data_IF_693474509637
#
_entry.id   IF_693474509637
#
_cell.length_a   1.000
_cell.length_b   1.000
_cell.length_c   1.000
_cell.angle_alpha   90.00
_cell.angle_beta   90.00
_cell.angle_gamma   90.00
#
_symmetry.space_group_name_H-M   'P 1'
#
loop_
_entity.id
_entity.type
_entity.pdbx_description
1 polymer ?
#
# COMPACT_ATOMS: atom_id res chain seq x y z
N UNK A 1 -27.44 18.75 21.60
CA UNK A 1 -26.50 20.29 21.19
C UNK A 1 -26.17 21.59 22.11
N UNK A 2 -26.71 21.61 23.08
CA UNK A 2 -25.88 22.05 23.86
C UNK A 2 -24.49 21.58 24.28
N UNK A 3 -24.51 20.60 24.89
CA UNK A 3 -23.42 19.68 25.30
C UNK A 3 -21.83 20.18 24.11
N UNK A 4 -22.35 19.58 22.72
CA UNK A 4 -20.94 19.92 21.59
C UNK A 4 -20.95 21.18 21.16
N UNK A 5 -21.77 22.15 21.87
CA UNK A 5 -21.59 23.73 21.91
C UNK A 5 -20.77 24.36 22.80
N UNK A 6 -20.83 23.51 24.20
CA UNK A 6 -19.70 24.10 25.13
C UNK A 6 -18.47 23.16 25.28
N UNK A 7 -18.86 22.30 24.37
CA UNK A 7 -17.48 21.08 24.51
C UNK A 7 -16.02 21.63 23.22
N UNK A 8 -17.03 21.86 22.07
CA UNK A 8 -15.84 22.73 20.82
C UNK A 8 -16.04 24.01 21.22
N UNK A 9 -16.70 24.85 22.15
CA UNK A 9 -16.32 26.30 22.34
C UNK A 9 -16.77 26.84 20.94
N UNK A 10 -18.03 26.37 20.15
CA UNK A 10 -18.18 26.79 19.18
C UNK A 10 -19.76 27.93 18.53
N UNK A 11 -19.98 28.78 18.52
CA UNK A 11 -21.48 29.30 18.33
C UNK A 11 -22.11 28.36 17.10
N UNK A 12 -23.61 28.47 17.96
CA UNK A 12 -24.71 28.10 17.20
C UNK A 12 -24.35 27.56 15.54
N UNK A 13 -24.28 28.91 15.27
CA UNK A 13 -24.47 29.11 13.56
C UNK A 13 -23.36 28.79 12.74
N UNK A 14 -22.15 28.43 13.76
CA UNK A 14 -20.73 27.78 13.58
C UNK A 14 -20.91 26.22 12.98
N UNK A 15 -21.27 25.66 14.06
CA UNK A 15 -22.30 24.04 13.99
C UNK A 15 -23.06 23.62 13.04
N UNK A 16 -23.96 24.77 12.47
CA UNK A 16 -24.96 24.89 11.78
C UNK A 16 -24.31 24.64 10.55
N UNK A 17 -23.33 25.72 10.04
CA UNK A 17 -22.82 25.77 8.95
C UNK A 17 -21.86 24.36 8.66
N UNK A 18 -20.53 24.15 9.43
CA UNK A 18 -20.50 22.81 9.85
C UNK A 18 -20.84 21.11 9.13
N UNK A 19 -22.21 21.39 10.02
CA UNK A 19 -23.11 20.41 9.87
C UNK A 19 -23.79 20.20 8.20
N UNK A 20 -24.05 21.33 7.77
CA UNK A 20 -24.57 21.78 6.47
C UNK A 20 -23.42 21.49 5.15
N UNK A 21 -21.75 21.96 5.36
CA UNK A 21 -20.84 21.32 4.94
C UNK A 21 -20.49 19.74 5.04
N UNK A 22 -20.54 19.22 5.86
CA UNK A 22 -20.44 17.93 6.29
C UNK A 22 -21.85 17.03 5.55
N UNK A 23 -22.96 17.56 5.49
CA UNK A 23 -24.07 17.04 4.56
C UNK A 23 -23.87 16.80 3.25
N UNK A 24 -23.13 18.39 2.55
CA UNK A 24 -23.26 18.31 1.62
C UNK A 24 -21.64 17.24 0.52
N UNK A 25 -20.74 17.56 1.60
CA UNK A 25 -19.10 16.78 0.92
C UNK A 25 -18.39 15.61 2.07
N UNK A 26 -19.39 15.06 2.84
CA UNK A 26 -18.70 14.42 3.40
C UNK A 26 -17.76 14.43 4.45
N UNK A 27 -17.51 15.61 4.32
CA UNK A 27 -16.07 16.38 5.39
C UNK A 27 -16.55 17.47 6.10
N UNK A 28 -16.10 17.50 7.38
CA UNK A 28 -16.33 18.22 8.26
C UNK A 28 -15.12 19.63 7.45
N UNK A 29 -15.97 21.10 7.53
CA UNK A 29 -14.69 21.80 7.06
C UNK A 29 -13.54 22.27 7.64
N UNK A 30 -12.35 22.20 7.29
CA UNK A 30 -11.20 22.18 8.19
C UNK A 30 -10.84 23.31 8.91
N UNK A 31 -10.55 22.77 10.08
CA UNK A 31 -10.70 23.74 11.17
C UNK A 31 -9.44 24.47 11.01
N UNK A 32 -8.58 24.44 10.17
CA UNK A 32 -7.33 24.92 9.90
C UNK A 32 -7.21 26.50 9.27
N UNK A 33 -8.57 26.91 8.53
CA UNK A 33 -8.85 28.09 7.87
C UNK A 33 -9.39 28.94 8.96
N UNK A 34 -10.23 28.72 10.28
CA UNK A 34 -10.19 29.38 11.33
C UNK A 34 -9.21 29.73 12.09
N UNK A 35 -8.46 28.43 12.63
CA UNK A 35 -7.36 28.42 13.33
C UNK A 35 -6.02 29.45 12.76
N UNK A 36 -5.72 28.94 11.23
CA UNK A 36 -4.96 29.74 10.80
C UNK A 36 -4.65 31.43 11.09
N UNK A 37 -6.29 31.91 10.65
CA UNK A 37 -6.47 33.16 11.22
C UNK A 37 -6.70 33.80 12.31
N UNK A 38 -6.99 33.11 13.16
CA UNK A 38 -6.83 33.28 14.53
C UNK A 38 -5.61 33.66 15.10
N UNK A 39 -4.29 32.73 14.66
CA UNK A 39 -3.06 32.36 14.61
C UNK A 39 -2.40 33.63 13.58
N UNK A 40 -2.70 33.69 12.78
CA UNK A 40 -2.21 35.03 11.94
C UNK A 40 -2.70 36.28 12.51
N UNK A 41 -3.74 36.21 12.93
CA UNK A 41 -4.16 37.80 13.75
C UNK A 41 -3.21 37.79 14.79
N UNK A 42 -3.40 36.92 16.06
CA UNK A 42 -2.39 36.52 17.26
C UNK A 42 -1.10 36.92 17.04
N UNK A 43 -0.33 36.25 16.19
CA UNK A 43 1.07 36.74 16.01
C UNK A 43 1.55 37.06 15.03
N UNK A 44 0.82 37.85 14.38
CA UNK A 44 1.25 39.04 13.26
C UNK A 44 2.28 38.70 12.15
N UNK A 45 1.30 36.92 11.82
CA UNK A 45 2.78 36.17 10.65
C UNK A 45 3.33 37.45 9.42
N UNK A 46 4.62 37.46 9.50
CA UNK A 46 4.65 37.45 8.40
C UNK A 46 4.24 37.23 6.25
N UNK A 47 3.84 37.67 5.91
CA UNK A 47 3.32 37.13 5.11
C UNK A 47 3.84 37.42 3.73
N UNK A 48 4.26 38.24 3.63
CA UNK A 48 5.18 39.01 2.33
C UNK A 48 6.78 38.04 2.09
N UNK A 49 6.63 37.97 1.22
CA UNK A 49 7.67 36.42 1.08
C UNK A 49 9.04 37.52 0.11
N UNK A 50 8.39 38.90 -0.59
CA UNK A 50 10.01 39.66 -0.69
C UNK A 50 10.91 40.47 0.45
N UNK A 51 10.22 40.53 1.19
CA UNK A 51 10.66 41.18 2.49
C UNK A 51 11.46 40.61 3.37
N UNK A 52 11.06 38.67 3.42
CA UNK A 52 11.31 37.96 4.64
C UNK A 52 12.51 37.50 4.52
N UNK A 53 13.89 37.47 4.58
CA UNK A 53 15.01 36.54 4.34
C UNK A 53 14.93 36.00 5.78
N UNK A 54 15.31 34.35 5.69
CA UNK A 54 15.35 33.57 7.12
C UNK A 54 17.10 33.68 6.77
N UNK A 55 17.80 34.15 7.88
CA UNK A 55 19.39 34.38 8.27
C UNK A 55 19.41 32.39 8.40
N UNK A 56 20.66 32.36 8.01
CA UNK A 56 21.11 30.66 7.84
C UNK A 56 21.50 30.27 9.38
N UNK A 57 21.62 31.07 10.62
CA UNK A 57 20.84 30.36 11.86
C UNK A 57 19.19 30.20 11.71
N UNK A 58 18.58 30.74 11.44
CA UNK A 58 16.81 30.66 10.63
C UNK A 58 16.69 29.50 10.21
N UNK A 59 17.74 28.99 9.03
CA UNK A 59 17.51 27.88 8.04
C UNK A 59 17.73 26.88 8.88
N UNK A 60 19.10 26.86 10.41
CA UNK A 60 19.07 25.84 10.86
C UNK A 60 18.31 25.56 11.95
N UNK A 61 17.41 26.28 12.33
CA UNK A 61 16.66 26.07 13.51
C UNK A 61 15.81 25.43 12.48
N UNK A 62 15.20 25.74 11.82
CA UNK A 62 14.29 25.16 10.62
C UNK A 62 14.23 23.71 10.41
N UNK A 63 15.41 23.34 10.14
CA UNK A 63 15.85 22.19 9.42
C UNK A 63 15.79 21.35 10.97
N UNK A 64 16.57 21.90 12.29
CA UNK A 64 16.28 21.37 13.30
C UNK A 64 14.55 20.94 13.73
N UNK A 65 13.92 21.50 13.17
CA UNK A 65 12.43 21.04 14.07
C UNK A 65 12.07 20.10 13.11
N UNK A 66 12.34 20.52 11.92
CA UNK A 66 11.75 19.42 10.62
C UNK A 66 12.16 18.16 11.37
N UNK A 67 13.82 17.46 11.41
CA UNK A 67 14.21 16.80 11.63
C UNK A 67 14.13 16.25 12.69
N UNK A 68 13.51 17.28 14.06
CA UNK A 68 13.39 16.47 15.43
C UNK A 68 11.71 15.82 15.00
N UNK A 69 10.88 16.57 14.47
CA UNK A 69 9.34 15.81 14.28
C UNK A 69 9.16 16.09 12.39
N UNK A 70 9.83 15.06 12.32
CA UNK A 70 9.36 14.69 10.81
C UNK A 70 7.76 14.64 9.90
N UNK A 71 7.08 14.37 11.06
CA UNK A 71 5.54 14.31 11.09
C UNK A 71 4.98 15.28 11.32
N UNK A 72 5.52 16.59 11.42
CA UNK A 72 4.58 18.11 11.60
C UNK A 72 4.11 18.57 10.52
N UNK A 73 3.36 18.99 10.74
CA UNK A 73 2.35 20.02 9.78
C UNK A 73 3.21 21.16 9.75
N UNK A 74 2.74 22.03 8.32
CA UNK A 74 3.52 22.75 7.96
C UNK A 74 3.31 24.18 9.04
N UNK A 75 2.07 23.99 9.31
CA UNK A 75 1.53 25.29 10.60
C UNK A 75 1.86 24.92 11.75
N UNK A 76 2.15 23.60 12.19
CA UNK A 76 2.63 23.60 13.21
C UNK A 76 4.13 23.56 13.18
N UNK A 77 5.38 22.76 11.96
CA UNK A 77 6.11 23.90 12.24
C UNK A 77 6.64 25.74 12.02
N UNK A 78 5.90 26.00 11.35
CA UNK A 78 5.45 27.71 11.70
C UNK A 78 5.42 27.99 13.13
N UNK A 79 4.65 26.90 14.36
CA UNK A 79 4.34 27.77 15.52
C UNK A 79 5.67 27.49 16.11
N UNK A 80 5.86 26.31 16.22
CA UNK A 80 7.30 26.01 16.51
C UNK A 80 8.44 26.83 15.94
N UNK A 81 8.45 27.27 15.07
CA UNK A 81 9.46 28.13 14.27
C UNK A 81 9.52 29.10 14.74
N UNK A 82 8.16 30.09 15.37
CA UNK A 82 7.66 30.87 15.65
C UNK A 82 8.51 31.38 16.84
N UNK A 83 8.05 30.32 17.85
CA UNK A 83 8.74 30.14 19.55
C UNK A 83 10.33 30.03 19.93
N UNK A 84 10.49 29.46 18.92
CA UNK A 84 12.02 29.45 18.71
C UNK A 84 13.10 30.56 18.44
N UNK A 85 12.78 31.51 17.43
CA UNK A 85 13.43 32.49 16.60
C UNK A 85 12.55 33.78 16.94
N UNK A 86 11.29 33.86 17.37
CA UNK A 86 10.28 35.40 18.04
C UNK A 86 9.93 35.77 16.77
N UNK A 87 9.91 34.68 15.10
CA UNK A 87 10.00 35.19 13.72
C UNK A 87 8.25 34.42 13.49
N UNK A 88 7.43 34.98 13.69
CA UNK A 88 5.91 34.17 12.90
C UNK A 88 6.14 34.18 11.56
N UNK A 89 6.08 33.21 10.69
CA UNK A 89 6.56 33.38 9.09
C UNK A 89 5.46 32.33 9.03
N UNK A 90 4.62 32.27 7.68
CA UNK A 90 3.31 31.72 7.26
C UNK A 90 4.14 29.88 6.66
N UNK A 91 3.14 29.32 7.01
CA UNK A 91 3.02 28.18 6.75
C UNK A 91 4.03 27.72 5.41
N UNK A 92 3.21 28.51 4.66
CA UNK A 92 3.46 28.08 3.22
C UNK A 92 4.84 28.77 2.51
N UNK A 93 5.68 30.28 3.33
CA UNK A 93 6.92 30.66 3.06
C UNK A 93 8.08 29.29 3.79
N UNK A 94 7.67 29.31 4.89
CA UNK A 94 8.38 27.94 5.44
C UNK A 94 8.25 26.75 4.55
N UNK A 95 7.27 26.16 3.90
CA UNK A 95 7.13 24.85 2.83
C UNK A 95 8.61 25.47 2.15
N UNK A 96 8.14 26.55 1.26
CA UNK A 96 9.05 26.94 0.39
C UNK A 96 10.76 26.88 0.69
N UNK A 97 11.05 27.35 1.71
CA UNK A 97 11.95 27.18 2.14
C UNK A 97 12.92 25.61 2.41
N UNK A 98 11.72 24.78 3.05
CA UNK A 98 12.07 23.80 3.58
C UNK A 98 12.04 22.73 2.12
N UNK A 99 11.70 22.92 1.05
CA UNK A 99 11.72 22.28 0.06
C UNK A 99 12.90 22.88 -1.08
N UNK A 100 12.81 24.60 -1.08
CA UNK A 100 13.88 24.66 -2.14
C UNK A 100 15.35 25.41 -1.33
N UNK A 101 15.50 25.45 -0.20
CA UNK A 101 16.65 25.25 0.47
C UNK A 101 17.50 24.02 1.62
N UNK A 102 16.26 23.31 1.99
CA UNK A 102 16.74 21.90 2.71
C UNK A 102 16.29 21.10 1.80
N UNK A 103 15.88 21.17 0.78
CA UNK A 103 16.16 20.01 -0.28
C UNK A 103 14.99 19.05 0.07
N UNK A 104 13.89 19.13 1.10
CA UNK A 104 13.11 18.19 1.25
C UNK A 104 11.86 18.17 0.62
N UNK A 105 11.17 17.08 0.77
CA UNK A 105 10.12 16.61 0.08
C UNK A 105 9.19 15.71 0.96
N UNK A 106 8.05 16.23 0.85
CA UNK A 106 6.98 15.23 1.23
C UNK A 106 6.80 14.09 1.00
N UNK A 107 7.37 12.98 1.98
CA UNK A 107 7.08 11.40 1.68
C UNK A 107 6.02 11.02 1.98
N UNK A 108 5.76 10.02 1.58
CA UNK A 108 4.42 9.10 1.93
C UNK A 108 5.39 8.55 3.21
N UNK A 109 4.69 8.60 4.11
CA UNK A 109 5.42 7.90 5.67
C UNK A 109 5.03 6.39 5.36
N UNK A 110 5.98 5.09 5.98
CA UNK A 110 6.04 3.61 5.49
C UNK A 110 5.01 3.57 7.18
N UNK A 111 4.43 2.93 7.24
CA UNK A 111 3.46 2.35 8.74
C UNK A 111 4.39 0.88 8.64
N UNK A 112 4.89 0.87 10.16
CA UNK A 112 5.33 -0.23 10.88
C UNK A 112 4.57 -0.37 11.60
N UNK A 113 4.12 -1.92 11.56
CA UNK A 113 3.28 -2.66 12.70
C UNK A 113 3.99 -2.67 14.32
N UNK A 114 3.65 -2.10 15.19
CA UNK A 114 4.25 -2.09 16.67
C UNK A 114 4.52 -3.85 17.03
N UNK A 115 4.10 -4.27 16.30
CA UNK A 115 4.36 -5.95 16.63
C UNK A 115 5.73 -6.61 15.78
N UNK A 116 5.85 -5.40 14.83
CA UNK A 116 7.51 -5.90 13.98
C UNK A 116 8.18 -6.24 14.71
N UNK A 117 9.31 -7.39 14.37
CA UNK A 117 10.30 -7.82 15.61
C UNK A 117 11.67 -7.84 13.96
N UNK A 118 12.68 -7.01 14.27
CA UNK A 118 13.75 -7.00 13.76
C UNK A 118 14.65 -8.02 13.74
N UNK A 119 14.72 -9.20 14.91
CA UNK A 119 15.31 -10.43 14.77
C UNK A 119 14.49 -11.31 14.64
N UNK A 120 13.35 -11.42 14.08
CA UNK A 120 12.15 -12.08 13.39
C UNK A 120 12.72 -12.05 11.77
N UNK A 121 12.85 -10.65 11.62
CA UNK A 121 12.84 -9.83 9.83
C UNK A 121 14.75 -10.62 9.86
N UNK A 122 15.53 -10.34 10.74
CA UNK A 122 16.62 -10.63 10.40
C UNK A 122 17.55 -12.41 10.14
N UNK A 123 15.96 -12.92 10.99
CA UNK A 123 16.10 -14.42 10.51
C UNK A 123 15.67 -15.01 9.60
N UNK A 124 14.64 -14.40 9.15
CA UNK A 124 14.14 -14.64 8.04
C UNK A 124 14.87 -14.42 6.84
N UNK A 125 15.81 -13.30 6.12
CA UNK A 125 16.53 -13.06 5.39
C UNK A 125 17.20 -14.24 5.48
N UNK A 126 17.99 -14.32 6.41
CA UNK A 126 19.17 -15.30 6.72
C UNK A 126 18.96 -16.46 6.43
N UNK A 127 17.35 -16.77 6.64
CA UNK A 127 16.81 -18.22 5.90
C UNK A 127 16.64 -18.31 4.59
N UNK A 128 15.99 -17.35 3.96
CA UNK A 128 15.72 -17.04 2.99
C UNK A 128 16.95 -16.82 1.49
N UNK A 129 18.53 -16.36 2.44
CA UNK A 129 19.55 -16.37 1.74
C UNK A 129 20.01 -17.69 1.43
N UNK A 130 20.14 -18.26 2.54
CA UNK A 130 20.81 -19.75 2.54
C UNK A 130 20.01 -21.11 1.83
N UNK A 131 18.28 -20.97 1.86
CA UNK A 131 17.78 -21.81 0.84
C UNK A 131 17.97 -21.50 -0.33
N UNK A 132 17.67 -20.13 -0.94
CA UNK A 132 17.70 -19.51 -2.43
C UNK A 132 19.51 -19.98 -2.71
N UNK A 133 20.38 -19.80 -2.25
CA UNK A 133 21.26 -19.78 -2.93
C UNK A 133 21.79 -18.64 -3.43
N UNK A 134 21.33 -17.77 -3.71
CA UNK A 134 21.41 -16.40 -5.00
C UNK A 134 20.64 -17.29 -6.15
N UNK A 135 19.91 -17.82 -6.18
CA UNK A 135 18.86 -17.96 -7.11
C UNK A 135 17.61 -17.78 -7.31
N UNK A 136 17.01 -16.47 -7.30
CA UNK A 136 15.73 -16.07 -7.05
C UNK A 136 14.94 -17.07 -7.62
N UNK A 137 14.96 -17.89 -8.70
CA UNK A 137 13.59 -18.66 -9.85
C UNK A 137 13.27 -19.42 -8.75
N UNK A 138 13.94 -19.67 -7.27
CA UNK A 138 13.70 -20.77 -6.84
C UNK A 138 12.46 -20.95 -5.78
N UNK A 139 12.29 -19.37 -5.35
CA UNK A 139 11.77 -18.63 -4.62
C UNK A 139 9.77 -18.57 -5.74
N UNK A 140 8.83 -19.07 -4.83
CA UNK A 140 7.65 -19.16 -5.09
C UNK A 140 6.84 -18.53 -4.11
N UNK A 141 6.22 -17.93 -4.28
CA UNK A 141 5.41 -16.60 -3.18
C UNK A 141 3.60 -17.17 -3.45
N UNK A 142 3.36 -17.58 -1.82
CA UNK A 142 1.45 -17.84 -1.54
C UNK A 142 1.31 -16.71 -1.34
N UNK A 143 -0.23 -16.41 -1.52
CA UNK A 143 -0.95 -14.89 -0.23
C UNK A 143 -2.41 -15.14 -1.13
N UNK A 144 -3.25 -14.42 -0.22
CA UNK A 144 -4.49 -14.49 -0.83
C UNK A 144 -4.81 -12.98 -0.75
N UNK A 145 -5.49 -12.34 -1.65
CA UNK A 145 -6.30 -10.73 -1.90
C UNK A 145 -8.08 -10.67 -1.77
N UNK A 146 -8.40 -9.84 -1.00
CA UNK A 146 -9.66 -10.09 -1.20
C UNK A 146 -10.07 -8.13 -2.16
N UNK A 147 -11.14 -8.91 -2.70
CA UNK A 147 -11.68 -7.77 -3.71
C UNK A 147 -13.09 -7.48 -3.55
N UNK A 148 -13.70 -6.55 -4.14
CA UNK A 148 -15.16 -6.63 -4.50
C UNK A 148 -15.07 -5.17 -5.57
N UNK A 149 -16.31 -5.26 -6.47
CA UNK A 149 -16.43 -4.27 -7.57
C UNK A 149 -15.84 -3.14 -7.69
N UNK A 150 -16.23 -2.61 -6.45
CA UNK A 150 -15.18 -1.06 -6.11
C UNK A 150 -14.03 -1.13 -5.97
N UNK A 151 -12.98 -2.33 -5.90
CA UNK A 151 -12.10 -2.38 -6.15
C UNK A 151 -11.51 -1.08 -7.83
N UNK A 152 -12.30 -2.06 -8.62
CA UNK A 152 -12.14 -0.98 -9.95
C UNK A 152 -12.57 0.17 -10.04
N UNK A 153 -13.20 0.45 -9.19
CA UNK A 153 -13.51 1.78 -9.39
C UNK A 153 -12.17 2.86 -9.45
N UNK A 154 -12.45 4.39 -10.38
CA UNK A 154 -11.54 5.15 -10.69
C UNK A 154 -11.82 6.24 -9.40
N UNK A 155 -10.94 6.13 -8.56
CA UNK A 155 -11.03 7.63 -7.44
C UNK A 155 -10.86 8.76 -8.29
N UNK A 156 -10.58 9.11 -9.31
CA UNK A 156 -10.48 10.47 -9.95
C UNK A 156 -10.56 10.71 -11.22
N UNK A 157 -11.13 11.69 -11.76
CA UNK A 157 -11.78 11.80 -13.35
C UNK A 157 -11.62 13.20 -12.90
N UNK A 158 -11.50 13.78 -14.62
CA UNK A 158 -11.29 15.33 -15.01
C UNK A 158 -12.48 15.75 -15.15
N UNK A 159 -12.86 17.01 -14.86
CA UNK A 159 -13.67 17.91 -14.39
C UNK A 159 -13.52 19.13 -14.77
N UNK A 160 -14.74 20.50 -14.98
CA UNK A 160 -13.91 21.63 -14.98
C UNK A 160 -13.56 22.20 -13.97
N UNK A 161 -12.59 23.47 -14.15
CA UNK A 161 -11.69 24.01 -12.70
C UNK A 161 -13.06 24.70 -12.27
N UNK A 162 -13.25 24.46 -11.06
CA UNK A 162 -14.51 25.67 -10.26
C UNK A 162 -15.45 25.42 -10.39
N UNK A 163 -16.45 24.10 -11.09
CA UNK A 163 -17.42 23.45 -11.42
C UNK A 163 -18.23 23.32 -10.34
N UNK A 164 -18.98 24.49 -9.88
CA UNK A 164 -19.91 23.86 -8.55
C UNK A 164 -21.22 22.50 -8.96
N UNK A 165 -20.74 21.53 -8.53
CA UNK A 165 -21.70 20.60 -8.65
C UNK A 165 -21.05 19.54 -10.01
N UNK A 166 -20.12 19.30 -10.60
CA UNK A 166 -19.84 19.42 -11.53
C UNK A 166 -18.71 17.44 -11.42
N UNK A 167 -18.74 17.19 -10.23
CA UNK A 167 -17.88 15.77 -10.00
C UNK A 167 -18.89 14.75 -10.27
N UNK A 168 -18.55 14.59 -11.22
CA UNK A 168 -18.85 13.14 -12.32
C UNK A 168 -19.03 12.08 -10.89
N UNK A 169 -19.79 11.35 -10.64
CA UNK A 169 -20.48 10.46 -9.27
C UNK A 169 -20.20 9.18 -10.06
N UNK A 170 -18.86 8.40 -9.48
CA UNK A 170 -18.69 7.33 -9.70
C UNK A 170 -19.75 6.52 -9.13
N UNK A 171 -20.53 5.63 -9.58
CA UNK A 171 -21.55 4.43 -9.11
C UNK A 171 -20.85 3.98 -8.08
N UNK A 172 -21.54 3.90 -6.67
CA UNK A 172 -21.27 2.73 -5.55
C UNK A 172 -22.04 1.91 -5.69
N UNK A 173 -21.79 0.49 -5.86
CA UNK A 173 -22.46 -0.64 -5.92
C UNK A 173 -22.49 -0.85 -4.10
N UNK A 174 -23.74 -1.39 -3.54
CA UNK A 174 -24.64 -1.81 -2.80
C UNK A 174 -24.38 -3.28 -2.74
N UNK A 175 -23.70 -4.03 -1.42
CA UNK A 175 -24.03 -5.40 -1.80
C UNK A 175 -22.97 -5.90 -2.96
N UNK A 176 -22.24 -5.68 -2.69
CA UNK A 176 -20.92 -5.89 -3.95
C UNK A 176 -20.41 -7.41 -3.22
N UNK A 177 -20.38 -8.33 -4.09
CA UNK A 177 -19.96 -9.77 -3.75
C UNK A 177 -18.46 -9.37 -4.30
N UNK A 178 -18.04 -9.98 -2.85
CA UNK A 178 -16.32 -10.21 -2.07
C UNK A 178 -15.65 -11.18 -3.40
N UNK A 179 -14.66 -11.37 -4.24
CA UNK A 179 -14.34 -12.49 -4.59
C UNK A 179 -12.79 -12.20 -3.93
N UNK A 180 -12.40 -13.53 -3.66
CA UNK A 180 -11.17 -13.81 -2.65
C UNK A 180 -10.06 -14.04 -4.14
N UNK A 181 -9.03 -13.55 -4.33
CA UNK A 181 -7.96 -14.40 -5.43
C UNK A 181 -6.86 -15.32 -4.41
N UNK A 182 -6.69 -16.32 -4.63
CA UNK A 182 -5.39 -17.35 -3.82
C UNK A 182 -4.68 -17.06 -5.32
N UNK A 183 -3.34 -16.72 -4.55
CA UNK A 183 -2.42 -16.96 -5.92
C UNK A 183 -0.98 -17.12 -5.64
N UNK A 184 -0.37 -18.21 -6.64
CA UNK A 184 0.90 -18.11 -6.86
C UNK A 184 1.59 -17.49 -7.28
N UNK A 185 3.00 -16.72 -7.30
CA UNK A 185 3.82 -15.98 -8.30
C UNK A 185 4.62 -16.18 -8.00
N UNK A 186 6.20 -16.30 -8.98
CA UNK A 186 7.50 -16.32 -9.22
C UNK A 186 7.76 -14.92 -9.63
N UNK A 187 9.41 -15.32 -9.70
CA UNK A 187 10.34 -14.06 -10.45
C UNK A 187 9.62 -13.83 -11.57
N UNK A 188 8.77 -14.42 -12.49
CA UNK A 188 8.28 -14.13 -13.67
C UNK A 188 6.75 -13.76 -13.79
N UNK A 189 6.34 -13.58 -12.72
CA UNK A 189 4.66 -13.03 -12.76
C UNK A 189 3.66 -14.05 -11.72
N UNK A 190 2.72 -13.96 -12.11
CA UNK A 190 1.93 -14.68 -11.22
C UNK A 190 1.57 -16.17 -12.37
N UNK A 191 1.54 -17.26 -11.70
CA UNK A 191 1.03 -18.84 -12.36
C UNK A 191 -0.13 -18.76 -12.56
N UNK A 192 -0.40 -19.12 -13.86
CA UNK A 192 -1.67 -18.54 -14.19
C UNK A 192 -2.82 -19.86 -13.41
N UNK A 193 -1.65 -21.32 -13.95
CA UNK A 193 -2.94 -22.26 -13.34
C UNK A 193 -3.17 -22.46 -12.25
N UNK A 194 -1.56 -22.14 -11.46
CA UNK A 194 -2.40 -21.63 -9.74
C UNK A 194 -2.89 -20.67 -9.29
N UNK A 195 -3.38 -19.90 -10.06
CA UNK A 195 -3.85 -18.65 -9.50
C UNK A 195 -5.74 -19.15 -9.64
N UNK A 196 -6.54 -18.03 -8.65
CA UNK A 196 -8.16 -18.73 -8.85
C UNK A 196 -8.75 -18.10 -7.71
N UNK A 197 -9.90 -17.51 -8.88
CA UNK A 197 -10.69 -16.52 -8.17
C UNK A 197 -11.99 -17.27 -7.44
N UNK A 198 -11.72 -17.39 -5.98
CA UNK A 198 -13.14 -17.69 -5.36
C UNK A 198 -14.48 -16.44 -5.49
N UNK A 199 -15.43 -16.98 -5.73
CA UNK A 199 -16.81 -16.07 -5.06
C UNK A 199 -17.45 -16.80 -3.96
N UNK A 200 -17.57 -15.49 -2.95
CA UNK A 200 -17.72 -16.10 -1.93
C UNK A 200 -19.26 -15.99 -1.94
N UNK A 201 -20.31 -16.31 -2.51
CA UNK A 201 -21.42 -16.58 -2.94
C UNK A 201 -21.25 -18.41 -3.45
N UNK A 202 -20.31 -18.64 -3.84
CA UNK A 202 -20.26 -19.83 -4.13
C UNK A 202 -19.57 -20.77 -2.87
N UNK A 203 -19.35 -20.24 -1.94
CA UNK A 203 -18.79 -20.85 -0.71
C UNK A 203 -19.75 -20.93 0.32
N UNK A 204 -21.00 -20.34 -0.11
CA UNK A 204 -22.10 -19.94 1.02
C UNK A 204 -22.87 -21.00 1.37
N UNK A 205 -23.17 -22.10 0.87
CA UNK A 205 -24.04 -23.29 0.33
C UNK A 205 -23.54 -24.30 1.65
N UNK A 206 -22.24 -24.52 2.22
CA UNK A 206 -22.34 -24.81 3.59
C UNK A 206 -21.74 -24.13 4.75
N UNK A 207 -22.34 -22.57 5.09
CA UNK A 207 -22.72 -22.32 6.37
C UNK A 207 -21.37 -21.36 6.26
N UNK A 208 -20.48 -21.37 6.29
CA UNK A 208 -19.13 -20.14 6.25
C UNK A 208 -18.79 -19.35 5.50
N UNK A 209 -18.93 -17.97 6.04
CA UNK A 209 -18.88 -16.85 5.76
C UNK A 209 -18.21 -16.08 4.83
N UNK A 210 -17.71 -17.51 3.67
CA UNK A 210 -17.38 -16.56 2.39
C UNK A 210 -15.72 -16.18 2.44
N UNK A 211 -15.08 -16.67 3.39
CA UNK A 211 -13.31 -16.89 3.27
C UNK A 211 -13.28 -18.18 2.76
N UNK A 212 -11.57 -18.14 2.10
CA UNK A 212 -11.02 -19.83 1.90
C UNK A 212 -10.79 -20.23 3.36
N UNK A 213 -11.41 -21.40 3.10
CA UNK A 213 -11.35 -22.51 4.42
C UNK A 213 -10.31 -23.17 4.46
N UNK A 214 -10.27 -24.28 5.48
CA UNK A 214 -8.86 -24.84 5.33
C UNK A 214 -8.83 -25.90 4.52
N UNK A 215 -10.10 -26.33 3.88
CA UNK A 215 -9.98 -27.53 2.95
C UNK A 215 -10.02 -27.00 1.26
N UNK A 216 -11.00 -25.85 1.53
CA UNK A 216 -10.46 -25.36 0.09
C UNK A 216 -8.72 -25.22 -0.09
N UNK A 217 -8.59 -23.86 0.57
CA UNK A 217 -7.00 -24.10 0.82
C UNK A 217 -5.77 -25.19 0.36
N UNK A 218 -6.34 -26.25 1.14
CA UNK A 218 -5.37 -27.63 1.40
C UNK A 218 -5.92 -28.51 0.08
N UNK A 219 -7.30 -28.45 -0.65
CA UNK A 219 -7.67 -28.64 -1.99
C UNK A 219 -6.68 -28.12 -3.02
N UNK A 220 -6.98 -26.70 -3.33
CA UNK A 220 -5.91 -26.03 -4.01
C UNK A 220 -4.21 -26.08 -3.96
N UNK A 221 -4.22 -26.22 -2.89
CA UNK A 221 -2.89 -26.57 -2.39
C UNK A 221 -2.06 -28.12 -3.54
N UNK A 222 -2.93 -28.66 -3.21
CA UNK A 222 -2.54 -30.12 -3.38
C UNK A 222 -2.96 -30.05 -5.68
N UNK A 223 -4.25 -29.65 -5.63
CA UNK A 223 -4.76 -29.48 -7.04
C UNK A 223 -4.15 -28.63 -8.04
N UNK A 224 -3.53 -27.19 -6.95
CA UNK A 224 -2.98 -26.05 -8.36
C UNK A 224 -1.37 -25.71 -8.08
N UNK A 225 -1.26 -25.50 -6.94
CA UNK A 225 0.17 -25.79 -6.75
C UNK A 225 1.40 -26.46 -6.53
N UNK A 226 0.92 -27.64 -6.08
CA UNK A 226 1.76 -28.85 -5.69
C UNK A 226 2.34 -28.97 -7.54
N UNK A 227 1.51 -28.95 -8.13
CA UNK A 227 1.72 -29.42 -10.13
C UNK A 227 3.02 -28.77 -10.19
N UNK A 228 2.67 -27.75 -9.55
CA UNK A 228 3.88 -26.14 -10.16
C UNK A 228 5.10 -26.16 -9.82
N UNK A 229 5.26 -27.19 -8.53
CA UNK A 229 6.50 -27.13 -7.78
C UNK A 229 7.43 -28.17 -8.35
N UNK A 230 8.98 -27.33 -7.83
CA UNK A 230 9.89 -27.70 -8.02
C UNK A 230 10.63 -28.16 -6.80
N UNK A 231 11.81 -29.19 -7.09
CA UNK A 231 12.12 -29.74 -5.94
C UNK A 231 13.61 -29.44 -5.57
N UNK A 232 13.60 -29.23 -4.51
CA UNK A 232 14.78 -28.37 -3.85
C UNK A 232 15.94 -28.72 -3.45
N UNK A 233 16.39 -30.25 -3.68
CA UNK A 233 17.07 -31.04 -4.23
C UNK A 233 17.75 -30.81 -4.87
N UNK A 234 17.33 -31.03 -6.06
CA UNK A 234 17.62 -30.81 -7.43
C UNK A 234 18.25 -29.49 -8.44
N UNK A 235 18.13 -28.20 -6.78
CA UNK A 235 18.16 -27.12 -7.72
C UNK A 235 16.99 -26.31 -8.40
N UNK A 236 15.77 -26.92 -8.10
CA UNK A 236 14.70 -26.70 -9.38
C UNK A 236 14.10 -25.45 -9.19
N UNK A 237 13.92 -24.70 -9.90
CA UNK A 237 12.67 -23.21 -9.92
C UNK A 237 11.78 -23.87 -9.04
N UNK A 238 10.87 -22.66 -7.98
CA UNK A 238 9.70 -22.78 -7.69
C UNK A 238 9.79 -23.84 -6.23
N UNK A 239 11.25 -23.92 -6.00
CA UNK A 239 11.40 -24.93 -5.01
C UNK A 239 11.18 -24.71 -3.28
N UNK A 240 11.11 -23.46 -3.12
CA UNK A 240 11.20 -22.69 -1.45
C UNK A 240 9.91 -21.70 -1.92
N UNK A 241 8.93 -22.29 -1.22
CA UNK A 241 7.52 -21.77 -1.12
C UNK A 241 7.45 -20.75 0.25
N UNK A 242 7.27 -19.78 -0.02
CA UNK A 242 6.75 -18.98 0.88
C UNK A 242 5.73 -18.79 1.27
N UNK A 243 5.17 -18.96 2.08
CA UNK A 243 3.87 -18.60 3.01
C UNK A 243 3.81 -17.51 3.96
N UNK A 244 2.65 -16.92 4.43
CA UNK A 244 2.76 -16.08 5.65
C UNK A 244 2.06 -16.88 6.95
N UNK A 245 2.06 -16.59 7.89
CA UNK A 245 1.58 -17.04 9.23
C UNK A 245 0.03 -17.45 9.34
N UNK A 246 -0.51 -17.37 8.56
CA UNK A 246 -2.10 -17.90 8.26
C UNK A 246 -2.16 -19.33 9.17
N UNK A 247 -3.13 -19.48 9.71
CA UNK A 247 -3.58 -20.23 10.79
C UNK A 247 -3.57 -21.68 9.55
N UNK A 248 -4.24 -21.42 8.65
CA UNK A 248 -4.79 -22.28 7.43
C UNK A 248 -3.95 -22.78 6.43
N UNK A 249 -2.47 -21.88 6.48
CA UNK A 249 -1.46 -22.63 5.68
C UNK A 249 -0.49 -23.44 6.41
N UNK A 250 -1.18 -23.03 8.08
CA UNK A 250 -0.01 -24.19 8.78
C UNK A 250 -0.42 -25.71 9.22
N UNK A 251 -1.57 -26.01 8.34
CA UNK A 251 -1.73 -27.04 8.83
C UNK A 251 -0.82 -28.51 8.13
N UNK A 252 -1.10 -29.71 8.99
CA UNK A 252 -0.34 -30.82 8.89
C UNK A 252 -0.96 -31.10 7.23
N UNK A 253 -1.93 -30.95 6.56
CA UNK A 253 -1.87 -31.47 5.17
C UNK A 253 -1.51 -30.80 4.35
N UNK A 254 -1.38 -29.30 3.86
CA UNK A 254 -1.26 -28.11 3.40
C UNK A 254 0.82 -28.29 3.10
N UNK A 255 1.20 -28.85 4.78
CA UNK A 255 2.59 -28.71 4.61
C UNK A 255 3.36 -29.63 4.09
N UNK A 256 2.19 -31.13 4.38
CA UNK A 256 2.87 -32.59 3.94
C UNK A 256 2.90 -32.52 2.28
N UNK A 257 1.71 -32.02 1.76
CA UNK A 257 1.22 -32.05 0.56
C UNK A 257 2.29 -30.91 0.10
N UNK A 258 3.00 -29.89 0.19
CA UNK A 258 4.07 -29.67 -0.69
C UNK A 258 5.45 -30.38 -0.01
N UNK A 259 5.71 -30.94 1.02
CA UNK A 259 7.38 -31.44 1.09
C UNK A 259 7.30 -32.63 0.30
N UNK A 260 6.06 -33.13 0.39
CA UNK A 260 5.79 -34.61 -0.64
C UNK A 260 5.99 -34.11 -2.44
N UNK A 261 5.93 -33.29 -2.44
CA UNK A 261 6.88 -32.46 -3.79
C UNK A 261 8.42 -32.56 -4.18
N UNK A 262 8.84 -32.71 -2.30
CA UNK A 262 10.25 -32.11 -2.47
C UNK A 262 10.76 -30.51 -2.65
N UNK A 263 9.49 -29.95 -2.20
CA UNK A 263 9.63 -27.97 -2.40
C UNK A 263 10.27 -27.91 -0.71
N UNK A 264 10.54 -26.88 -0.46
CA UNK A 264 10.61 -26.45 1.11
C UNK A 264 9.69 -25.26 1.75
N UNK A 265 9.36 -25.47 2.50
CA UNK A 265 8.27 -24.47 3.19
C UNK A 265 9.32 -23.21 3.95
N UNK A 266 8.89 -22.25 3.48
CA UNK A 266 9.54 -20.84 4.62
C UNK A 266 8.29 -19.91 4.61
N UNK A 267 8.14 -19.36 6.12
CA UNK A 267 7.28 -18.91 6.67
C UNK A 267 7.46 -17.18 6.59
N UNK A 268 7.00 -16.24 6.22
CA UNK A 268 7.26 -14.75 6.14
C UNK A 268 7.97 -14.29 7.42
N UNK A 269 8.46 -13.35 7.74
CA UNK A 269 8.54 -12.48 9.11
C UNK A 269 7.24 -11.92 9.61
N UNK A 270 6.47 -12.17 10.60
CA UNK A 270 5.31 -11.70 11.06
C UNK A 270 5.17 -10.08 10.82
N UNK A 271 4.40 -9.72 10.41
CA UNK A 271 4.15 -7.94 10.29
C UNK A 271 5.02 -7.75 9.26
N UNK A 272 5.35 -8.03 8.13
CA UNK A 272 6.88 -7.37 7.34
C UNK A 272 6.10 -7.86 6.16
N UNK A 273 5.09 -7.34 5.76
CA UNK A 273 4.54 -7.94 4.11
C UNK A 273 5.79 -6.68 3.30
N UNK A 274 6.61 -5.75 3.37
CA UNK A 274 7.98 -5.23 2.94
C UNK A 274 8.74 -6.37 2.44
N UNK A 275 8.90 -7.33 2.78
CA UNK A 275 9.61 -8.89 2.65
C UNK A 275 8.71 -9.60 1.74
N UNK A 276 7.69 -9.77 1.76
CA UNK A 276 7.05 -10.27 0.48
C UNK A 276 6.86 -9.85 -0.49
N UNK A 277 7.26 -10.12 -2.17
CA UNK A 277 6.96 -9.80 -3.68
C UNK A 277 5.22 -9.77 -3.68
N UNK A 278 5.16 -10.50 -3.29
CA UNK A 278 3.67 -11.13 -3.31
C UNK A 278 2.64 -10.08 -3.07
N UNK A 279 3.27 -9.27 -2.36
CA UNK A 279 2.31 -8.05 -1.83
C UNK A 279 2.53 -6.48 -3.51
N UNK A 280 3.95 -6.21 -3.63
CA UNK A 280 4.12 -5.66 -5.10
C UNK A 280 3.07 -5.98 -6.04
N UNK A 281 3.22 -7.30 -6.32
CA UNK A 281 2.21 -8.16 -7.35
C UNK A 281 0.74 -7.80 -7.36
N UNK A 282 -0.04 -7.96 -6.04
CA UNK A 282 -0.96 -7.52 -5.83
C UNK A 282 -1.45 -6.24 -5.85
N UNK A 283 -0.94 -5.07 -5.19
CA UNK A 283 -0.78 -3.75 -5.89
C UNK A 283 -1.19 -3.56 -7.86
N UNK A 284 -0.09 -3.87 -8.50
CA UNK A 284 -0.31 -3.88 -9.91
C UNK A 284 -1.65 -5.06 -10.27
N UNK A 285 -1.61 -6.09 -9.65
CA UNK A 285 -3.11 -6.78 -10.19
C UNK A 285 -4.18 -5.47 -10.11
N UNK A 286 -4.49 -4.97 -8.59
CA UNK A 286 -5.35 -3.61 -8.20
C UNK A 286 -5.41 -2.77 -9.37
N UNK A 287 -4.24 -2.14 -9.63
CA UNK A 287 -4.03 -1.39 -10.40
C UNK A 287 -4.51 -1.16 -11.89
N UNK A 288 -4.05 -3.08 -12.13
CA UNK A 288 -4.48 -3.10 -13.47
C UNK A 288 -6.28 -3.85 -13.50
N UNK A 289 -7.01 -4.04 -12.44
CA UNK A 289 -7.98 -3.93 -13.03
C UNK A 289 -8.69 -2.41 -12.64
N UNK A 290 -8.51 -1.45 -12.21
CA UNK A 290 -8.96 -0.22 -11.99
C UNK A 290 -8.66 0.55 -13.50
N UNK A 291 -7.65 -0.09 -14.40
CA UNK A 291 -7.58 0.50 -15.63
C UNK A 291 -8.83 -0.33 -16.39
N UNK A 292 -8.63 -1.59 -16.46
CA UNK A 292 -10.04 -2.57 -17.33
C UNK A 292 -11.17 -1.51 -16.95
N UNK A 293 -11.04 -1.05 -15.64
CA UNK A 293 -12.85 -0.58 -15.65
C UNK A 293 -13.93 -1.50 -14.86
N UNK A 294 -15.31 -0.58 -14.75
CA UNK A 294 -16.41 -1.32 -13.91
C UNK A 294 -17.20 -2.31 -15.46
N UNK A 295 -16.94 -1.69 -16.78
CA UNK A 295 -17.91 -2.45 -17.74
C UNK A 295 -17.36 -3.67 -17.55
N UNK A 296 -16.07 -3.78 -18.10
CA UNK A 296 -15.66 -5.55 -18.54
C UNK A 296 -15.72 -6.50 -17.21
N UNK A 297 -15.60 -6.12 -15.90
CA UNK A 297 -15.62 -6.66 -14.90
C UNK A 297 -17.04 -6.86 -14.54
N UNK A 298 -18.39 -6.47 -14.69
CA UNK A 298 -19.93 -6.47 -14.62
C UNK A 298 -20.17 -7.51 -16.22
N UNK A 299 -19.17 -7.91 -17.29
CA UNK A 299 -19.65 -8.58 -17.95
C UNK A 299 -19.06 -9.89 -17.90
N UNK A 300 -17.74 -9.67 -17.44
CA UNK A 300 -16.97 -10.95 -17.36
C UNK A 300 -15.93 -11.00 -16.12
N UNK A 301 -16.17 -11.55 -14.72
CA UNK A 301 -15.17 -11.23 -14.09
C UNK A 301 -13.94 -12.35 -14.06
N UNK A 302 -14.12 -13.08 -14.91
CA UNK A 302 -12.88 -14.17 -14.87
C UNK A 302 -11.84 -13.46 -15.96
N UNK A 303 -12.43 -13.31 -17.06
CA UNK A 303 -11.62 -12.56 -17.54
C UNK A 303 -11.01 -11.36 -17.74
N UNK A 304 -11.54 -10.62 -16.60
CA UNK A 304 -10.71 -8.90 -16.16
C UNK A 304 -9.82 -9.65 -15.58
N UNK A 305 -9.71 -10.83 -14.71
CA UNK A 305 -8.86 -11.44 -13.43
C UNK A 305 -8.06 -11.75 -14.11
N UNK A 306 -8.12 -12.51 -15.42
CA UNK A 306 -6.92 -13.36 -16.00
C UNK A 306 -6.30 -12.09 -16.69
N UNK A 307 -6.52 -11.02 -17.25
CA UNK A 307 -5.98 -9.73 -17.79
C UNK A 307 -5.04 -9.12 -16.69
N UNK A 308 -5.77 -9.09 -15.34
CA UNK A 308 -4.75 -8.18 -14.12
C UNK A 308 -3.65 -8.97 -14.24
N UNK A 309 -4.11 -10.57 -13.99
CA UNK A 309 -2.63 -11.29 -13.21
C UNK A 309 -1.70 -10.98 -14.60
N UNK A 310 -2.10 -10.86 -15.99
CA UNK A 310 -1.15 -11.03 -17.13
C UNK A 310 -0.10 -9.70 -17.35
N UNK A 311 -0.51 -8.74 -16.50
CA UNK A 311 -0.18 -7.35 -16.41
C UNK A 311 1.64 -7.49 -15.66
N UNK A 312 1.56 -8.51 -14.70
CA UNK A 312 2.78 -8.24 -14.08
C UNK A 312 3.91 -9.36 -15.06
N UNK A 313 4.70 -8.91 -15.51
CA UNK A 313 5.65 -9.12 -16.14
C UNK A 313 6.88 -9.67 -15.66
N UNK A 314 7.97 -10.32 -16.29
CA UNK A 314 9.41 -10.77 -15.39
C UNK A 314 10.20 -9.42 -15.10
N UNK A 315 9.99 -8.35 -15.95
CA UNK A 315 10.90 -6.48 -15.65
C UNK A 315 9.99 -6.26 -13.97
N UNK A 316 8.87 -6.29 -13.75
CA UNK A 316 8.39 -6.06 -12.67
C UNK A 316 8.74 -6.93 -11.54
N UNK A 317 8.85 -8.39 -11.71
CA UNK A 317 9.14 -9.51 -10.76
C UNK A 317 10.40 -9.16 -10.79
N UNK A 318 11.71 -9.07 -10.89
CA UNK A 318 13.24 -8.45 -11.01
C UNK A 318 12.96 -7.28 -10.17
N UNK A 319 12.14 -6.09 -10.04
CA UNK A 319 11.99 -4.75 -9.89
C UNK A 319 11.80 -5.23 -8.25
N UNK A 320 10.27 -5.93 -8.24
CA UNK A 320 10.12 -6.31 -6.96
C UNK A 320 10.70 -7.11 -5.68
N UNK A 321 11.48 -7.69 -6.37
CA UNK A 321 12.11 -8.85 -5.71
C UNK A 321 13.35 -7.90 -5.22
N UNK A 322 13.74 -7.58 -6.12
CA UNK A 322 15.12 -6.82 -5.42
C UNK A 322 14.32 -5.27 -4.13
N UNK A 323 13.29 -4.81 -4.50
CA UNK A 323 12.70 -3.92 -3.22
C UNK A 323 12.61 -4.16 -2.13
N UNK A 324 12.62 -5.79 -2.44
CA UNK A 324 12.30 -6.76 -1.08
C UNK A 324 13.09 -7.24 -0.40
N UNK A 325 14.65 -7.11 -1.25
CA UNK A 325 15.60 -7.66 -1.01
C UNK A 325 15.76 -8.87 -1.34
N UNK A 326 15.31 -9.78 -2.22
CA UNK A 326 15.64 -11.29 -2.40
C UNK A 326 16.59 -11.53 -3.10
N UNK A 327 17.58 -12.63 -2.01
CA UNK A 327 18.82 -12.85 -2.52
C UNK A 327 19.22 -13.09 -4.26
N UNK A 328 20.29 -12.68 -4.81
CA UNK A 328 20.41 -12.86 -6.17
C UNK A 328 19.23 -11.85 -7.70
N UNK A 329 18.30 -11.24 -6.53
CA UNK A 329 17.61 -10.47 -7.55
C UNK A 329 18.58 -8.83 -8.22
N UNK A 330 19.58 -8.93 -7.18
CA UNK A 330 20.39 -7.81 -7.65
C UNK A 330 21.00 -8.14 -8.85
N UNK A 331 21.30 -9.28 -9.21
CA UNK A 331 22.23 -9.91 -10.06
C UNK A 331 21.34 -10.00 -11.79
N UNK A 332 20.35 -9.84 -11.67
CA UNK A 332 19.11 -10.17 -13.10
C UNK A 332 18.88 -8.55 -13.19
N UNK A 333 19.20 -9.04 -14.41
CA UNK A 333 19.33 -7.67 -15.44
C UNK A 333 17.51 -7.21 -16.10
N UNK A 334 16.78 -6.31 -16.06
CA UNK A 334 15.75 -6.16 -16.46
C UNK A 334 15.69 -5.97 -18.51
N UNK A 335 15.03 -5.84 -18.80
CA UNK A 335 15.05 -5.63 -20.07
C UNK A 335 15.12 -4.28 -20.84
N UNK A 336 14.71 -2.94 -19.87
CA UNK A 336 15.01 -1.66 -20.02
C UNK A 336 16.87 -1.60 -19.47
N UNK A 337 16.99 -2.14 -18.62
CA UNK A 337 18.80 -2.20 -18.40
C UNK A 337 19.75 -2.53 -19.34
N UNK A 338 19.20 -3.87 -19.61
CA UNK A 338 19.77 -4.53 -21.08
C UNK A 338 20.28 -3.58 -22.09
N UNK A 339 18.59 -2.79 -22.39
CA UNK A 339 18.93 -1.87 -23.30
C UNK A 339 19.99 -0.82 -23.41
N UNK A 340 19.83 0.24 -22.06
CA UNK A 340 20.54 0.74 -21.93
C UNK A 340 22.26 0.61 -22.09
N UNK A 341 22.47 -0.57 -21.64
CA UNK A 341 23.91 -0.97 -21.43
C UNK A 341 24.37 -1.57 -22.56
N UNK A 342 23.69 -1.51 -24.07
CA UNK A 342 24.45 -2.04 -25.05
C UNK A 342 23.81 -0.94 -26.20
N UNK A 343 23.39 -0.24 -26.18
CA UNK A 343 22.85 1.14 -26.74
C UNK A 343 23.27 2.60 -26.26
#
# INVERSE_FOLDING_TARGET
MRYILTACKVSKTTLRRWWKSYLHTGELPHQTSQYERKMMKKYKWISNSAQLKLSEQDIDVLNNIVTRDPHAYTDEIALAFGRETGKYVAPNTLWRYITDKLGLTLQVLSTRAKQQCETSRGRFSAALSFLLQDCPERLLMVDETHKDRNAARRRRGWGRRNAKGGKKLAQWFKNTVRYTLIAAADINGFIECACETVDRNELSDEGAAGTVDREYFTRWVKEKLCPVLGRFEFGEPRSVVLLDNASTHMTYEVVDAIRATGAIIIYSAPYSPDLNPIENFFSMYKASLKRIGEGPIMTDWTVAHLHALGCVSRDNGIKYFRSCGIPGAERLITSEEYCKSNF
#
